data_IF_822533149814
#
_entry.id   IF_822533149814
#
_cell.length_a   1.000
_cell.length_b   1.000
_cell.length_c   1.000
_cell.angle_alpha   90.00
_cell.angle_beta   90.00
_cell.angle_gamma   90.00
#
_symmetry.space_group_name_H-M   'P 1'
#
loop_
_entity.id
_entity.type
_entity.pdbx_description
1 polymer ?
#
# COMPACT_ATOMS: atom_id res chain seq x y z
N UNK A 1 -2.66 1.32 10.94
CA UNK A 1 -1.72 2.15 11.24
C UNK A 1 -0.58 1.53 12.04
N UNK A 2 0.48 2.13 11.76
CA UNK A 2 1.56 1.51 12.43
C UNK A 2 1.82 2.90 13.29
N UNK A 3 2.09 2.99 14.33
CA UNK A 3 2.06 4.28 14.91
C UNK A 3 3.60 4.73 15.72
N UNK A 4 3.88 3.54 16.16
CA UNK A 4 5.74 3.64 16.50
C UNK A 4 6.55 3.27 16.09
N UNK A 5 6.32 3.00 14.36
CA UNK A 5 7.85 2.68 13.58
C UNK A 5 8.81 3.66 13.37
N UNK A 6 10.37 3.66 13.83
CA UNK A 6 11.51 4.74 14.39
C UNK A 6 12.33 4.54 12.92
N UNK A 7 12.04 3.98 11.68
CA UNK A 7 12.48 3.44 10.51
C UNK A 7 12.02 4.51 9.60
N UNK A 8 10.66 4.77 10.02
CA UNK A 8 9.72 5.90 9.29
C UNK A 8 8.76 6.41 9.68
N UNK A 9 9.35 7.10 11.18
CA UNK A 9 8.10 8.05 11.73
C UNK A 9 7.40 9.04 11.43
N UNK A 10 7.21 9.47 10.06
CA UNK A 10 6.27 10.45 9.54
C UNK A 10 5.37 9.81 8.76
N UNK A 11 5.35 8.83 8.57
CA UNK A 11 4.18 7.80 8.05
C UNK A 11 3.42 6.58 8.67
N UNK A 12 2.52 6.49 8.74
CA UNK A 12 1.61 5.57 9.39
C UNK A 12 0.44 4.42 9.15
N UNK A 13 0.27 4.95 7.66
CA UNK A 13 -0.09 4.26 6.77
C UNK A 13 0.51 3.93 5.08
N UNK A 14 1.20 2.75 5.06
CA UNK A 14 2.44 2.53 3.93
C UNK A 14 1.77 1.60 3.22
N UNK A 15 0.69 0.96 3.24
CA UNK A 15 -0.13 -0.15 2.36
C UNK A 15 0.41 0.10 0.97
N UNK A 16 -0.36 1.39 1.06
CA UNK A 16 -0.12 1.92 -0.47
C UNK A 16 1.19 1.98 -1.21
N UNK A 17 2.36 2.09 -0.08
CA UNK A 17 4.04 1.70 -0.78
C UNK A 17 4.17 0.27 -1.55
N UNK A 18 3.72 -0.73 -0.94
CA UNK A 18 4.14 -1.93 -1.74
C UNK A 18 3.23 -2.65 -2.08
N UNK A 19 1.61 -2.73 -1.57
CA UNK A 19 0.39 -3.52 -2.02
C UNK A 19 0.47 -2.59 -3.25
N UNK A 20 -0.19 -3.74 -4.25
CA UNK A 20 -0.31 -3.45 -5.63
C UNK A 20 -1.72 -2.64 -5.81
N UNK A 21 -2.05 -3.90 -5.10
CA UNK A 21 -4.00 -3.41 -4.95
C UNK A 21 -4.21 -1.98 -4.68
N UNK A 22 -3.10 -1.53 -3.90
CA UNK A 22 -3.57 -0.01 -3.02
C UNK A 22 -2.71 0.96 -3.71
N UNK A 23 -1.97 0.81 -4.77
CA UNK A 23 -1.51 1.89 -5.53
C UNK A 23 -2.09 2.71 -6.34
N UNK A 24 -1.63 4.24 -6.82
CA UNK A 24 -2.52 4.88 -7.86
C UNK A 24 -2.77 4.20 -9.19
N UNK A 25 -1.78 3.40 -9.53
CA UNK A 25 -1.84 2.93 -10.74
C UNK A 25 -2.47 1.74 -10.65
N UNK A 26 -3.25 1.24 -9.70
CA UNK A 26 -3.47 -0.43 -9.76
C UNK A 26 -5.08 -0.21 -10.68
N UNK A 27 -5.14 -1.60 -11.80
CA UNK A 27 -6.07 -1.40 -12.31
C UNK A 27 -6.80 -2.35 -12.12
N UNK A 28 -7.97 -2.87 -12.21
CA UNK A 28 -8.69 -3.89 -12.31
C UNK A 28 -8.78 -5.19 -13.13
N UNK A 29 -8.14 -4.68 -14.47
CA UNK A 29 -7.43 -6.18 -15.30
C UNK A 29 -6.40 -6.87 -14.20
N UNK A 30 -5.85 -6.70 -13.49
CA UNK A 30 -5.17 -7.25 -13.01
C UNK A 30 -5.05 -8.59 -12.17
N UNK A 31 -6.43 -8.22 -11.86
CA UNK A 31 -7.57 -9.04 -11.15
C UNK A 31 -8.27 -10.15 -12.33
N UNK A 32 -8.23 -9.83 -13.33
CA UNK A 32 -8.86 -10.64 -14.40
C UNK A 32 -8.86 -13.05 -14.49
N UNK A 33 -7.92 -13.03 -13.42
CA UNK A 33 -7.54 -14.06 -13.10
C UNK A 33 -9.04 -15.12 -11.95
N UNK A 34 -9.99 -14.22 -12.43
CA UNK A 34 -11.12 -14.76 -12.10
C UNK A 34 -11.60 -15.78 -12.59
#
# INVERSE_FOLDING_TARGET
MENNNRKMAHIRRTTHIMMMAHRSCFSFAFFNCR
#
